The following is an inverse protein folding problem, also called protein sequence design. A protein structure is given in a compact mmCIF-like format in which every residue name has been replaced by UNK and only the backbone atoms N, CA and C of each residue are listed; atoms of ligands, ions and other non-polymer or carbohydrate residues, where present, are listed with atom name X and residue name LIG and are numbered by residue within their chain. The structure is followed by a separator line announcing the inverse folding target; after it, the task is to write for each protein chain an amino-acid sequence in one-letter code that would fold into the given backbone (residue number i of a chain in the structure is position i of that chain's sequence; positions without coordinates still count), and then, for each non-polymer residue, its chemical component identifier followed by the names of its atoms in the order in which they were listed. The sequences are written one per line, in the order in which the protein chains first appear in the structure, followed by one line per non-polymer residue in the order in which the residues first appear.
data_IF_523687999315
#
_entry.id   IF_523687999315
#
_cell.length_a   1.000
_cell.length_b   1.000
_cell.length_c   1.000
_cell.angle_alpha   90.00
_cell.angle_beta   90.00
_cell.angle_gamma   90.00
#
_symmetry.space_group_name_H-M   'P 1'
#
loop_
_entity.id
_entity.type
_entity.pdbx_description
1 polymer ?
#
# COMPACT_ATOMS: atom_id res chain seq x y z
N UNK A 1 10.41 7.84 -3.53
CA UNK A 1 10.27 8.66 -2.74
C UNK A 1 10.58 9.33 -1.92
N UNK A 2 10.43 10.99 -1.75
CA UNK A 2 11.04 11.46 -0.54
C UNK A 2 9.73 11.74 0.72
N UNK A 3 10.30 11.02 1.10
CA UNK A 3 9.85 11.11 2.67
C UNK A 3 10.44 9.66 3.82
N UNK A 4 10.28 10.16 5.28
CA UNK A 4 11.04 8.50 6.13
C UNK A 4 10.02 7.08 5.45
N UNK A 5 10.92 6.56 5.29
CA UNK A 5 10.38 5.24 4.94
C UNK A 5 9.34 3.93 5.94
N UNK A 6 9.51 4.51 7.28
CA UNK A 6 8.92 4.09 8.42
C UNK A 6 8.16 5.22 8.77
N UNK A 7 6.48 5.16 8.90
CA UNK A 7 5.55 5.47 9.39
C UNK A 7 4.95 4.73 10.54
N UNK A 8 5.05 5.08 11.58
CA UNK A 8 4.37 4.63 12.99
C UNK A 8 3.73 5.42 13.61
N UNK A 9 2.09 4.89 14.06
CA UNK A 9 0.70 5.44 14.31
C UNK A 9 0.11 4.84 15.25
N UNK A 10 -0.78 5.20 16.38
CA UNK A 10 -1.64 3.85 17.39
C UNK A 10 -3.06 4.00 16.01
N UNK A 11 -3.12 2.17 16.35
CA UNK A 11 -4.23 1.77 15.85
C UNK A 11 -5.91 2.17 16.80
N UNK A 12 -5.74 2.97 17.92
CA UNK A 12 -6.10 2.88 19.18
C UNK A 12 -7.75 4.05 18.44
N UNK A 13 -8.50 4.00 18.82
CA UNK A 13 -9.67 5.10 18.68
C UNK A 13 -9.25 6.73 19.33
N UNK A 14 -8.23 5.88 20.79
CA UNK A 14 -7.79 7.15 21.54
C UNK A 14 -6.89 7.70 20.96
N UNK A 15 -6.45 7.24 20.32
CA UNK A 15 -4.95 8.29 19.49
C UNK A 15 -3.75 7.79 20.26
N UNK A 16 -3.01 8.60 20.67
CA UNK A 16 -1.91 8.68 21.03
C UNK A 16 -1.80 8.31 22.79
N UNK A 17 -0.91 6.94 23.34
CA UNK A 17 -1.41 6.26 24.29
C UNK A 17 -0.20 6.96 25.09
N UNK A 18 0.49 6.67 26.16
CA UNK A 18 1.73 7.16 27.20
C UNK A 18 2.52 5.99 26.61
N UNK A 19 1.64 4.56 26.52
CA UNK A 19 3.25 4.01 25.77
C UNK A 19 3.39 4.07 24.55
N UNK A 20 2.83 4.48 23.58
CA UNK A 20 2.53 4.93 22.08
C UNK A 20 3.88 5.98 22.18
N UNK A 21 3.84 7.23 23.17
CA UNK A 21 4.31 8.28 23.24
C UNK A 21 6.18 8.22 23.61
N UNK A 22 6.23 7.01 24.81
CA UNK A 22 7.60 6.44 25.35
C UNK A 22 8.00 6.00 24.26
N UNK A 23 7.32 4.93 23.32
CA UNK A 23 7.68 4.30 22.02
C UNK A 23 8.37 5.51 20.74
N UNK A 24 7.75 6.10 20.91
CA UNK A 24 7.95 7.53 19.68
C UNK A 24 9.24 8.14 20.48
N UNK A 25 9.82 8.76 21.68
CA UNK A 25 10.76 8.85 22.19
C UNK A 25 11.74 8.15 22.18
N UNK A 26 11.51 6.82 22.88
CA UNK A 26 12.64 5.68 22.64
C UNK A 26 13.48 5.61 21.09
N UNK A 27 12.29 5.90 20.13
CA UNK A 27 13.14 5.72 18.93
C UNK A 27 13.93 7.30 18.26
N UNK A 28 13.02 8.25 18.81
CA UNK A 28 13.88 9.39 18.32
C UNK A 28 15.18 9.63 19.13
N UNK A 29 15.41 9.41 20.35
CA UNK A 29 16.56 9.17 21.33
C UNK A 29 17.26 8.23 20.66
N UNK A 30 17.48 7.41 19.83
CA UNK A 30 17.56 6.36 19.24
C UNK A 30 18.34 7.31 17.96
N UNK A 31 17.86 8.12 17.49
CA UNK A 31 18.14 8.67 16.25
C UNK A 31 17.60 8.37 15.01
N UNK A 32 16.64 7.21 14.81
CA UNK A 32 15.63 6.65 14.14
C UNK A 32 14.83 7.64 13.03
N UNK A 33 14.93 7.36 11.92
CA UNK A 33 14.10 8.09 10.59
C UNK A 33 12.80 7.57 10.40
N UNK A 34 12.34 8.08 10.87
CA UNK A 34 10.50 7.49 10.85
C UNK A 34 10.03 9.20 11.12
N UNK A 35 8.53 8.89 10.47
CA UNK A 35 7.09 9.71 10.98
C UNK A 35 6.16 9.27 11.71
N UNK A 36 5.71 10.04 12.77
CA UNK A 36 4.45 9.31 13.89
C UNK A 36 3.55 9.70 13.37
N UNK A 37 2.35 9.32 13.64
CA UNK A 37 0.75 9.94 12.97
C UNK A 37 0.18 9.73 14.83
N UNK A 38 -0.74 10.45 14.89
CA UNK A 38 -1.73 9.97 16.11
C UNK A 38 -2.53 8.55 15.94
N UNK A 39 -3.13 8.45 14.18
CA UNK A 39 -3.59 7.38 13.73
C UNK A 39 -2.63 6.73 12.46
N UNK A 40 -2.60 6.18 12.60
CA UNK A 40 -1.73 5.06 11.47
C UNK A 40 -3.18 4.47 10.29
N UNK A 41 -4.30 4.65 10.82
CA UNK A 41 -5.10 4.03 9.79
C UNK A 41 -5.17 4.08 8.17
N UNK A 42 -5.52 5.42 8.36
CA UNK A 42 -5.16 6.21 7.10
C UNK A 42 -4.05 5.97 5.77
N UNK A 43 -2.76 5.69 6.41
CA UNK A 43 -2.00 4.83 6.00
C UNK A 43 -2.03 4.03 5.70
N UNK A 44 -2.76 3.38 6.38
CA UNK A 44 -2.53 1.67 6.03
C UNK A 44 -3.55 1.35 4.99
N UNK A 45 -4.54 1.77 4.82
CA UNK A 45 -6.03 1.50 3.70
C UNK A 45 -5.18 2.46 2.69
N UNK A 46 -4.45 3.81 2.63
CA UNK A 46 -3.87 4.23 1.30
C UNK A 46 -2.65 2.93 0.84
N UNK A 47 -2.04 2.28 1.37
CA UNK A 47 -0.98 1.48 1.08
C UNK A 47 -1.97 0.39 0.68
N UNK A 48 -2.77 -0.39 1.20
CA UNK A 48 -3.61 -1.24 1.05
C UNK A 48 -4.62 -1.02 -0.53
N UNK A 49 -5.06 -0.08 -0.63
CA UNK A 49 -5.82 0.21 -2.23
C UNK A 49 -4.64 0.16 -3.09
N UNK A 50 -3.33 0.36 -3.25
CA UNK A 50 -2.17 0.33 -3.85
C UNK A 50 -1.74 -0.79 -4.29
N UNK A 51 -1.73 -1.99 -3.29
CA UNK A 51 -1.23 -2.82 -2.99
C UNK A 51 -2.42 -3.95 -3.86
N UNK A 52 -3.76 -4.25 -3.75
CA UNK A 52 -4.39 -4.63 -4.05
C UNK A 52 -4.50 -4.48 -5.65
N UNK A 53 -4.31 -3.19 -6.31
CA UNK A 53 -4.73 -3.18 -7.49
C UNK A 53 -3.15 -2.96 -8.25
N UNK A 54 -1.87 -3.59 -7.52
CA UNK A 54 -0.78 -3.65 -7.86
C UNK A 54 0.10 -4.89 -7.91
N UNK A 55 0.14 -5.09 -6.40
CA UNK A 55 1.06 -6.45 -6.37
C UNK A 55 0.07 -7.83 -6.43
N UNK A 56 -0.89 -7.72 -6.22
CA UNK A 56 -1.98 -9.05 -6.43
C UNK A 56 -2.00 -8.98 -7.74
N UNK A 57 -2.07 -8.02 -8.64
CA UNK A 57 -2.63 -8.25 -10.26
C UNK A 57 -0.88 -8.67 -10.55
N UNK A 58 0.41 -8.33 -10.24
CA UNK A 58 1.25 -8.59 -10.66
C UNK A 58 1.66 -10.12 -10.06
N UNK A 59 1.39 -10.53 -9.15
CA UNK A 59 1.30 -11.87 -8.51
C UNK A 59 0.48 -12.90 -9.64
N UNK A 60 -0.74 -12.58 -10.14
CA UNK A 60 -1.74 -13.62 -10.08
C UNK A 60 -1.25 -13.48 -12.62
N UNK A 61 -0.93 -12.87 -12.97
CA UNK A 61 -0.24 -12.44 -14.13
C UNK A 61 1.21 -13.03 -14.36
N UNK A 62 1.73 -13.23 -13.15
CA UNK A 62 3.66 -13.15 -13.55
C UNK A 62 4.01 -11.63 -13.96
N UNK A 63 3.34 -10.73 -14.25
CA UNK A 63 3.75 -9.38 -15.12
C UNK A 63 4.19 -8.41 -14.08
N UNK A 64 5.54 -8.01 -14.14
CA UNK A 64 5.81 -6.71 -13.45
C UNK A 64 5.24 -5.59 -13.63
N UNK A 65 5.54 -4.73 -12.80
CA UNK A 65 4.37 -2.99 -12.73
C UNK A 65 4.46 -2.37 -14.08
N UNK A 66 5.54 -2.49 -14.39
CA UNK A 66 6.05 -1.68 -15.84
C UNK A 66 5.58 -2.72 -17.29
N UNK A 67 4.91 -4.06 -17.00
CA UNK A 67 3.86 -4.35 -18.23
C UNK A 67 2.73 -4.16 -17.99
N UNK A 68 2.47 -4.28 -16.92
CA UNK A 68 0.93 -4.28 -16.48
C UNK A 68 -0.15 -3.00 -17.13
N UNK A 69 1.02 -1.85 -17.46
CA UNK A 69 -0.17 -0.29 -17.92
C UNK A 69 0.05 -0.62 -19.41
N UNK A 70 0.75 -1.40 -20.09
CA UNK A 70 0.31 -1.97 -21.55
C UNK A 70 -0.59 -2.81 -21.96
N UNK A 71 -1.21 -3.22 -20.67
CA UNK A 71 -2.45 -4.46 -20.83
C UNK A 71 -3.80 -3.92 -20.56
N UNK A 72 -4.35 -4.24 -21.85
CA UNK A 72 -5.80 -3.27 -21.56
C UNK A 72 -6.75 -4.12 -19.98
N UNK A 73 -6.89 -5.60 -20.76
CA UNK A 73 -7.73 -6.66 -19.72
C UNK A 73 -7.11 -6.50 -18.41
N UNK A 74 -5.87 -6.34 -17.85
CA UNK A 74 -5.52 -5.83 -16.32
C UNK A 74 -5.33 -4.53 -16.01
N UNK A 75 -5.94 -3.16 -17.12
CA UNK A 75 -6.34 -2.10 -16.45
C UNK A 75 -7.51 -2.24 -16.55
N UNK A 76 -8.17 -2.95 -16.71
CA UNK A 76 -9.50 -2.91 -16.61
C UNK A 76 -10.08 -4.00 -14.89
N UNK A 77 -9.36 -5.02 -14.86
CA UNK A 77 -9.00 -5.83 -13.53
C UNK A 77 -8.66 -5.13 -12.49
N UNK A 78 -7.53 -3.92 -12.55
CA UNK A 78 -7.09 -3.31 -11.49
C UNK A 78 -8.20 -2.30 -11.52
N UNK A 79 -8.82 -1.55 -12.34
CA UNK A 79 -10.22 -0.79 -11.84
C UNK A 79 -11.05 -1.46 -10.97
N UNK A 80 -11.82 -2.35 -11.27
CA UNK A 80 -12.41 -3.84 -10.88
C UNK A 80 -12.07 -3.82 -8.91
N UNK A 81 -10.65 -4.26 -9.20
CA UNK A 81 -9.92 -4.26 -7.53
C UNK A 81 -10.15 -3.11 -6.67
N UNK A 82 -9.46 -2.16 -7.54
CA UNK A 82 -9.62 -1.05 -6.58
C UNK A 82 -11.09 -0.23 -6.10
N UNK A 83 -12.07 -0.37 -7.18
CA UNK A 83 -13.34 0.09 -6.37
C UNK A 83 -13.83 -1.00 -5.48
N UNK A 84 -13.86 -2.00 -6.01
CA UNK A 84 -14.32 -3.23 -4.00
C UNK A 84 -13.14 -2.05 -3.31
N UNK A 85 -11.97 -2.27 -3.26
CA UNK A 85 -11.40 -1.61 -1.96
C UNK A 85 -11.82 -0.42 -1.12
N UNK A 86 -12.11 0.49 -2.49
CA UNK A 86 -12.62 1.85 -2.08
C UNK A 86 -13.57 1.97 -1.70
N UNK A 87 -14.78 0.99 -1.73
CA UNK A 87 -16.40 0.94 -1.09
C UNK A 87 -15.83 0.21 0.08
N UNK A 88 -15.13 -0.75 0.86
CA UNK A 88 -15.18 -1.11 1.96
C UNK A 88 -14.55 -0.05 2.90
N UNK A 89 -13.31 0.51 1.92
CA UNK A 89 -12.85 1.61 2.99
C UNK A 89 -13.77 2.85 3.60
N UNK A 90 -14.25 3.08 2.65
CA UNK A 90 -15.76 4.07 2.53
C UNK A 90 -16.43 3.45 3.50
N UNK A 91 -17.18 2.43 3.33
CA UNK A 91 -18.44 1.83 4.59
C UNK A 91 -17.41 1.93 5.91
N UNK A 92 -16.18 1.76 6.02
CA UNK A 92 -15.64 1.71 7.48
C UNK A 92 -15.04 3.11 7.53
N UNK A 93 -15.57 4.46 7.26
CA UNK A 93 -15.78 5.55 7.63
C UNK A 93 -14.03 6.22 7.06
N UNK A 94 -13.41 5.46 6.08
CA UNK A 94 -11.85 5.92 6.24
C UNK A 94 -11.94 7.48 5.16
N UNK A 95 -11.73 8.81 5.15
CA UNK A 95 -11.51 9.73 4.73
C UNK A 95 -10.10 10.24 3.81
N UNK A 96 -9.63 9.41 2.92
CA UNK A 96 -8.51 9.80 1.86
C UNK A 96 -8.73 10.83 0.93
N UNK A 97 -7.82 11.28 0.70
CA UNK A 97 -7.89 12.19 -1.02
C UNK A 97 -8.28 11.78 -2.13
N UNK A 98 -7.30 10.23 -1.83
CA UNK A 98 -7.25 9.07 -2.87
C UNK A 98 -8.47 8.51 -3.50
N UNK A 99 -9.14 8.38 -2.05
CA UNK A 99 -10.83 7.83 -2.46
C UNK A 99 -11.66 8.96 -3.12
N UNK A 100 -11.30 10.15 -3.56
CA UNK A 100 -12.11 10.68 -4.58
C UNK A 100 -11.60 10.36 -6.25
N UNK A 101 -10.75 9.76 -6.17
CA UNK A 101 -10.25 8.95 -7.74
C UNK A 101 -9.35 7.68 -7.40
N UNK A 102 -9.28 6.65 -6.67
CA UNK A 102 -9.01 5.53 -5.92
C UNK A 102 -7.79 4.93 -7.71
N UNK A 103 -8.70 4.89 -8.97
CA UNK A 103 -8.47 4.09 -10.09
C UNK A 103 -6.78 5.26 -10.47
N UNK A 104 -7.31 6.57 -10.46
CA UNK A 104 -5.78 7.41 -11.21
C UNK A 104 -5.00 7.62 -10.24
N UNK A 105 -5.02 7.52 -8.62
CA UNK A 105 -4.33 7.20 -7.33
C UNK A 105 -3.06 6.00 -7.77
N UNK A 106 -4.38 4.86 -7.96
CA UNK A 106 -3.30 3.78 -8.40
C UNK A 106 -2.66 3.46 -9.35
N UNK A 107 -2.87 3.96 -10.56
CA UNK A 107 -2.38 4.01 -11.96
C UNK A 107 -1.18 4.90 -11.98
N UNK A 108 -1.35 6.40 -10.96
CA UNK A 108 -0.16 7.27 -10.82
C UNK A 108 1.10 6.47 -9.95
N UNK A 109 0.46 5.31 -8.69
CA UNK A 109 1.52 4.44 -8.16
C UNK A 109 2.60 3.55 -9.28
N UNK A 110 1.35 2.81 -10.08
CA UNK A 110 2.05 2.14 -11.27
C UNK A 110 2.50 2.81 -12.01
N UNK A 111 2.64 3.86 -12.21
CA UNK A 111 3.77 4.59 -13.40
C UNK A 111 4.87 5.04 -12.73
N UNK A 112 4.65 5.63 -11.36
CA UNK A 112 6.16 5.96 -10.23
C UNK A 112 7.19 4.52 -10.07
N UNK A 113 6.23 3.52 -9.89
CA UNK A 113 6.87 2.05 -9.69
C UNK A 113 7.95 1.42 -10.46
N UNK A 114 7.93 1.84 -11.92
CA UNK A 114 8.37 0.96 -12.89
C UNK A 114 8.72 -0.22 -13.30
N UNK A 115 9.91 -0.46 -13.52
CA UNK A 115 10.10 -2.11 -14.02
C UNK A 115 10.31 -2.88 -12.55
N UNK A 116 9.56 -3.00 -11.69
CA UNK A 116 9.84 -3.62 -10.29
C UNK A 116 8.89 -4.79 -9.96
N UNK A 117 9.86 -5.92 -9.94
CA UNK A 117 9.20 -7.11 -9.16
C UNK A 117 8.64 -7.07 -7.70
N UNK A 118 7.48 -6.68 -7.89
CA UNK A 118 6.37 -6.32 -6.12
C UNK A 118 6.64 -7.59 -5.26
N UNK A 119 6.42 -7.56 -4.32
CA UNK A 119 6.99 -8.33 -3.24
C UNK A 119 5.98 -9.92 -3.68
N UNK A 120 4.73 -9.97 -3.94
CA UNK A 120 3.75 -10.66 -3.87
C UNK A 120 4.45 -11.78 -5.20
N UNK A 121 4.96 -11.09 -6.21
CA UNK A 121 5.51 -11.84 -7.46
C UNK A 121 7.00 -12.43 -6.98
N UNK A 122 7.52 -11.89 -6.21
CA UNK A 122 8.62 -12.38 -6.08
C UNK A 122 8.59 -13.13 -5.04
N UNK A 123 7.37 -13.45 -3.92
CA UNK A 123 7.20 -14.46 -3.09
C UNK A 123 6.50 -15.46 -3.99
N UNK A 124 5.18 -15.61 -5.23
CA UNK A 124 5.00 -16.28 -6.30
C UNK A 124 6.21 -17.36 -7.03
N UNK A 125 6.88 -16.49 -7.01
CA UNK A 125 8.19 -17.07 -8.57
C UNK A 125 9.18 -18.08 -6.97
N UNK A 126 9.01 -17.35 -5.88
CA UNK A 126 10.24 -18.44 -4.89
C UNK A 126 9.45 -20.29 -5.16
N UNK A 127 8.16 -19.84 -4.47
CA UNK A 127 7.06 -21.07 -4.27
C UNK A 127 7.22 -22.20 -5.55
N UNK A 128 7.12 -21.25 -6.93
CA UNK A 128 7.28 -21.67 -8.28
C UNK A 128 8.62 -22.96 -8.36
N UNK A 129 9.61 -22.59 -8.17
CA UNK A 129 10.66 -22.97 -8.16
C UNK A 129 11.04 -23.85 -7.49
N UNK A 130 10.26 -24.20 -6.27
CA UNK A 130 10.61 -25.35 -5.01
C UNK A 130 9.28 -26.95 -5.65
N UNK A 131 8.36 -26.35 -6.84
CA UNK A 131 7.94 -27.02 -6.56
C UNK A 131 8.17 -28.41 -8.43
N UNK A 132 9.49 -27.82 -9.20
CA UNK A 132 9.79 -27.91 -9.88
C UNK A 132 11.41 -28.60 -10.02
#
# INVERSE_FOLDING_TARGET
GQGPLIHIGSVSPSGETPLYKAFVTELTDKGADFASHAQIENLIWKKLIANVGINCVCAVTGLTSKHLLGQEDCVEFITGLVHEVAAVARAKGISLPVLEDPVAYVLSVLAVTGDNKVSMLQDMEAEYIYVT
#
